data_IF_340293292951
#
_entry.id   IF_340293292951
#
_cell.length_a   1.000
_cell.length_b   1.000
_cell.length_c   1.000
_cell.angle_alpha   90.00
_cell.angle_beta   90.00
_cell.angle_gamma   90.00
#
_symmetry.space_group_name_H-M   'P 1'
#
loop_
_entity.id
_entity.type
_entity.pdbx_description
1 polymer ?
#
# COMPACT_ATOMS: atom_id res chain seq x y z
N UNK A 1 -10.91 12.72 -16.45
CA UNK A 1 -11.43 12.91 -15.00
C UNK A 1 -10.54 13.85 -14.55
N UNK A 2 -10.41 15.33 -13.57
CA UNK A 2 -9.49 15.78 -13.26
C UNK A 2 -9.75 15.08 -11.49
N UNK A 3 -8.42 14.88 -10.89
CA UNK A 3 -8.03 14.41 -9.51
C UNK A 3 -8.22 15.82 -9.09
N UNK A 4 -8.75 16.07 -7.89
CA UNK A 4 -9.15 17.15 -6.56
C UNK A 4 -7.29 17.09 -6.31
N UNK A 5 -7.21 18.78 -5.85
CA UNK A 5 -6.05 18.89 -5.21
C UNK A 5 -6.65 19.64 -4.06
N UNK A 6 -6.54 19.49 -2.82
CA UNK A 6 -7.00 20.28 -1.91
C UNK A 6 -6.68 21.62 -1.55
N UNK A 7 -7.04 22.61 -0.72
CA UNK A 7 -6.51 23.85 -0.68
C UNK A 7 -5.51 24.48 0.15
N UNK A 8 -4.36 25.05 -0.15
CA UNK A 8 -3.51 25.35 1.27
C UNK A 8 -4.07 27.30 1.34
N UNK A 9 -3.95 27.44 2.38
CA UNK A 9 -4.90 28.97 2.82
C UNK A 9 -3.62 29.77 2.55
N UNK A 10 -3.72 30.86 1.80
CA UNK A 10 -3.03 31.80 1.86
C UNK A 10 -4.33 32.89 1.37
N UNK A 11 -4.36 33.87 2.64
CA UNK A 11 -5.12 35.05 2.93
C UNK A 11 -4.73 36.42 1.75
N UNK A 12 -4.81 35.92 0.61
CA UNK A 12 -4.29 37.18 -0.20
C UNK A 12 -5.75 37.34 -1.78
N UNK A 13 -6.38 38.04 -2.00
CA UNK A 13 -7.02 38.52 -2.27
C UNK A 13 -7.57 37.53 -3.72
N UNK A 14 -7.76 36.60 -3.54
CA UNK A 14 -7.96 35.01 -4.38
C UNK A 14 -9.36 35.79 -5.55
N UNK A 15 -8.74 36.48 -6.68
CA UNK A 15 -9.30 36.50 -8.12
C UNK A 15 -9.82 34.95 -8.51
N UNK A 16 -10.49 34.66 -8.68
CA UNK A 16 -11.31 33.21 -9.34
C UNK A 16 -10.69 33.01 -10.61
N UNK A 17 -10.51 32.18 -11.08
CA UNK A 17 -9.90 31.89 -12.52
C UNK A 17 -11.29 31.73 -13.29
N UNK A 18 -11.42 32.39 -14.39
CA UNK A 18 -12.74 32.39 -15.29
C UNK A 18 -12.66 30.92 -15.95
N UNK A 19 -11.65 30.01 -15.93
CA UNK A 19 -11.18 29.44 -16.89
C UNK A 19 -10.36 28.24 -16.09
N UNK A 20 -9.86 27.00 -15.97
CA UNK A 20 -9.28 26.35 -15.39
C UNK A 20 -9.23 24.97 -16.39
N UNK A 21 -8.14 25.28 -17.40
CA UNK A 21 -7.66 24.17 -18.45
C UNK A 21 -6.67 22.96 -18.08
N UNK A 22 -7.53 22.30 -17.48
CA UNK A 22 -5.96 20.78 -17.04
C UNK A 22 -5.74 19.88 -18.18
N UNK A 23 -4.88 19.76 -18.40
CA UNK A 23 -4.70 18.61 -19.39
C UNK A 23 -3.64 17.47 -18.72
N UNK A 24 -3.84 16.63 -18.09
CA UNK A 24 -3.21 15.52 -17.10
C UNK A 24 -2.49 14.61 -18.54
N UNK A 25 -1.91 15.05 -19.65
CA UNK A 25 -1.23 14.37 -21.05
C UNK A 25 -1.72 13.03 -21.06
N UNK A 26 -1.13 13.08 -22.03
CA UNK A 26 -1.59 11.27 -22.35
C UNK A 26 0.09 10.75 -21.99
N UNK A 27 0.17 9.31 -21.24
CA UNK A 27 1.23 8.45 -21.34
C UNK A 27 2.48 9.08 -22.98
N UNK A 28 3.23 9.42 -22.90
CA UNK A 28 4.38 10.04 -23.95
C UNK A 28 5.65 8.88 -24.16
N UNK A 29 5.61 8.14 -24.94
CA UNK A 29 7.06 7.38 -25.12
C UNK A 29 7.57 7.99 -26.36
N UNK A 30 9.03 8.26 -26.32
CA UNK A 30 9.54 8.52 -27.89
C UNK A 30 8.96 7.60 -28.82
N UNK A 31 8.55 6.38 -28.82
CA UNK A 31 8.26 5.25 -29.67
C UNK A 31 7.11 4.39 -29.17
N UNK A 32 6.77 4.13 -29.52
CA UNK A 32 4.99 2.89 -29.36
C UNK A 32 5.63 1.91 -28.53
N UNK A 33 4.80 2.10 -26.89
CA UNK A 33 5.43 1.35 -25.88
C UNK A 33 4.67 -0.21 -26.18
N UNK A 34 5.90 -0.93 -25.39
CA UNK A 34 5.58 -2.27 -25.80
C UNK A 34 6.19 -2.80 -24.27
N UNK A 35 5.37 -3.29 -23.43
CA UNK A 35 5.39 -4.21 -22.48
C UNK A 35 4.21 -4.97 -21.73
N UNK A 36 5.03 -6.02 -21.20
CA UNK A 36 4.62 -6.96 -20.48
C UNK A 36 4.29 -6.46 -18.92
N UNK A 37 3.15 -6.60 -18.45
CA UNK A 37 3.05 -6.65 -16.65
C UNK A 37 2.56 -7.15 -15.90
N UNK A 38 2.24 -7.30 -14.25
CA UNK A 38 1.54 -8.19 -13.57
C UNK A 38 0.47 -7.47 -12.89
N UNK A 39 -0.22 -7.98 -13.07
CA UNK A 39 -1.75 -7.37 -11.91
C UNK A 39 -2.06 -8.28 -10.47
N UNK A 40 -1.45 -7.65 -9.43
CA UNK A 40 -1.38 -8.00 -7.79
C UNK A 40 -2.30 -7.76 -7.03
N UNK A 41 -2.45 -8.25 -6.18
CA UNK A 41 -3.20 -7.75 -4.70
C UNK A 41 -2.11 -7.97 -3.84
N UNK A 42 -1.90 -6.58 -3.38
CA UNK A 42 -0.85 -6.75 -2.55
C UNK A 42 -1.08 -8.06 -1.51
N UNK A 43 -2.11 -7.69 -0.94
CA UNK A 43 -2.39 -8.51 0.43
C UNK A 43 -2.09 -10.27 0.12
N UNK A 44 -2.04 -10.52 -1.58
CA UNK A 44 -2.27 -11.89 -1.94
C UNK A 44 -0.41 -12.50 -1.58
N UNK A 45 0.76 -11.47 -1.61
CA UNK A 45 2.11 -11.39 -1.73
C UNK A 45 2.16 -11.94 -0.41
N UNK A 46 3.61 -13.20 -0.56
CA UNK A 46 4.25 -13.46 0.38
C UNK A 46 5.37 -13.63 0.20
N UNK A 47 6.24 -13.23 1.67
CA UNK A 47 7.69 -13.21 1.48
C UNK A 47 8.29 -14.39 2.63
N UNK A 48 9.17 -14.32 3.08
CA UNK A 48 9.70 -14.50 3.99
C UNK A 48 9.47 -14.13 5.59
N UNK A 49 9.17 -12.73 5.61
CA UNK A 49 9.50 -11.48 6.04
C UNK A 49 7.74 -11.03 6.64
N UNK A 50 6.98 -11.49 5.66
CA UNK A 50 5.57 -11.00 5.73
C UNK A 50 4.98 -11.66 7.14
N UNK A 51 4.28 -11.09 7.27
CA UNK A 51 3.46 -11.46 8.83
C UNK A 51 1.91 -12.24 8.37
N UNK A 52 1.56 -13.16 7.17
CA UNK A 52 0.37 -13.31 7.26
C UNK A 52 -0.24 -12.89 5.62
N UNK A 53 0.61 -11.55 5.74
CA UNK A 53 -0.28 -10.65 4.07
C UNK A 53 1.14 -10.05 3.57
N UNK A 54 0.79 -10.05 2.20
CA UNK A 54 2.18 -9.21 1.73
C UNK A 54 1.71 -7.31 2.47
N UNK A 55 3.01 -6.84 2.38
CA UNK A 55 3.16 -5.37 2.84
C UNK A 55 3.49 -4.89 1.41
N UNK A 56 4.07 -3.15 1.88
CA UNK A 56 4.70 -2.52 0.99
C UNK A 56 6.27 -2.67 0.59
N UNK A 57 7.04 -3.22 1.96
CA UNK A 57 8.17 -4.05 1.51
C UNK A 57 8.33 -5.01 0.76
N UNK A 58 7.22 -6.17 0.56
CA UNK A 58 6.94 -7.20 -0.41
C UNK A 58 7.03 -6.54 -2.34
N UNK A 59 6.27 -5.36 -1.84
CA UNK A 59 6.57 -4.39 -2.96
C UNK A 59 7.35 -4.58 -3.99
N UNK A 60 8.25 -4.47 -3.09
CA UNK A 60 10.04 -4.12 -3.54
C UNK A 60 10.70 -5.08 -4.38
N UNK A 61 10.54 -6.65 -3.75
CA UNK A 61 10.90 -7.83 -3.86
C UNK A 61 10.11 -8.59 -5.07
N UNK A 62 8.63 -7.95 -5.85
CA UNK A 62 8.13 -7.85 -6.23
C UNK A 62 8.16 -7.43 -7.50
N UNK A 63 9.01 -6.06 -7.23
CA UNK A 63 9.27 -4.89 -8.46
C UNK A 63 10.77 -5.54 -9.41
N UNK A 64 11.58 -5.84 -8.24
CA UNK A 64 13.02 -6.73 -8.53
C UNK A 64 12.87 -8.21 -9.27
N UNK A 65 11.49 -8.81 -9.10
CA UNK A 65 11.30 -9.93 -9.71
C UNK A 65 10.54 -9.85 -11.02
N UNK A 66 10.10 -8.74 -11.15
CA UNK A 66 9.28 -8.11 -12.10
C UNK A 66 10.38 -7.63 -13.06
N UNK A 67 11.86 -6.79 -13.13
CA UNK A 67 12.53 -6.24 -13.36
C UNK A 67 13.25 -7.25 -13.81
N UNK A 68 13.81 -7.97 -13.24
CA UNK A 68 14.67 -9.32 -13.56
C UNK A 68 13.83 -10.17 -15.00
N UNK A 69 13.21 -10.27 -14.86
CA UNK A 69 11.97 -11.27 -16.04
C UNK A 69 11.47 -10.26 -17.08
N UNK A 70 11.72 -9.09 -17.20
CA UNK A 70 11.45 -8.24 -18.63
C UNK A 70 9.95 -7.86 -18.52
N UNK A 71 9.84 -8.10 -17.32
CA UNK A 71 8.26 -6.99 -17.02
C UNK A 71 8.46 -5.41 -17.16
N UNK A 72 7.50 -4.62 -17.61
CA UNK A 72 7.53 -3.13 -17.49
C UNK A 72 6.33 -2.37 -16.55
N UNK A 73 5.76 -3.28 -16.05
CA UNK A 73 4.39 -3.02 -14.95
C UNK A 73 4.27 -3.74 -13.96
N UNK A 74 3.95 -3.00 -12.38
CA UNK A 74 3.27 -3.79 -11.88
C UNK A 74 2.04 -2.85 -11.45
N UNK A 75 0.61 -3.57 -11.92
CA UNK A 75 -0.32 -2.79 -11.36
C UNK A 75 -0.60 -3.33 -9.73
N UNK A 76 -1.85 -3.03 -9.05
CA UNK A 76 -2.33 -2.85 -7.80
C UNK A 76 -3.88 -3.20 -7.73
N UNK A 77 -4.06 -4.31 -6.93
CA UNK A 77 -5.26 -3.09 -6.47
C UNK A 77 -5.52 -2.37 -5.49
N UNK A 78 -6.60 -1.84 -5.23
CA UNK A 78 -6.54 -0.41 -4.29
C UNK A 78 -5.65 -0.69 -2.82
N UNK A 79 -4.92 -0.46 -2.49
CA UNK A 79 -4.25 -0.17 -1.47
C UNK A 79 -4.38 1.04 -0.36
N UNK A 80 -5.36 1.48 -0.64
CA UNK A 80 -6.05 2.75 0.38
C UNK A 80 -6.95 2.07 1.72
N UNK A 81 -7.45 3.29 2.63
CA UNK A 81 -7.86 2.37 3.70
C UNK A 81 -9.28 2.59 3.65
N UNK A 82 -9.64 1.30 4.29
CA UNK A 82 -10.64 0.86 3.82
C UNK A 82 -11.62 0.48 5.65
N UNK A 83 -10.29 1.30 6.83
CA UNK A 83 -11.17 0.41 7.81
C UNK A 83 -11.99 1.08 8.51
N UNK A 84 -13.32 1.14 7.91
CA UNK A 84 -14.92 1.90 8.38
C UNK A 84 -15.01 1.12 9.56
N UNK A 85 -15.56 0.05 9.58
CA UNK A 85 -16.33 -1.11 10.56
C UNK A 85 -15.40 -1.33 11.76
N UNK A 86 -13.89 -2.01 11.73
CA UNK A 86 -12.82 -2.56 12.55
C UNK A 86 -13.35 -4.10 12.21
N UNK A 87 -14.07 -4.28 10.75
CA UNK A 87 -14.37 -5.93 10.87
C UNK A 87 -13.91 -6.62 9.63
N UNK A 88 -14.07 -8.31 9.69
CA UNK A 88 -13.64 -8.19 8.34
C UNK A 88 -14.59 -7.94 6.99
N UNK A 89 -15.08 -7.31 6.94
CA UNK A 89 -16.20 -6.45 5.94
C UNK A 89 -14.75 -5.30 5.41
N UNK A 90 -13.89 -4.92 6.27
CA UNK A 90 -13.07 -3.75 5.73
C UNK A 90 -12.29 -4.55 4.73
N UNK A 91 -11.85 -5.59 4.56
CA UNK A 91 -11.41 -6.52 4.00
C UNK A 91 -11.09 -6.46 2.24
N UNK A 92 -12.55 -5.74 1.93
CA UNK A 92 -12.93 -5.46 0.21
C UNK A 92 -12.20 -4.33 0.25
N UNK A 93 -11.00 -4.11 -0.88
CA UNK A 93 -10.39 -2.99 -0.96
C UNK A 93 -10.69 -1.78 -2.18
N UNK A 94 -12.33 -2.07 -2.59
CA UNK A 94 -12.50 -1.09 -2.96
C UNK A 94 -13.65 -0.20 -2.31
N UNK A 95 -14.23 -0.16 -0.82
CA UNK A 95 -14.59 0.46 0.37
C UNK A 95 -13.69 1.07 1.13
N UNK A 96 -13.29 2.00 0.16
CA UNK A 96 -12.25 2.58 0.86
C UNK A 96 -13.04 3.77 1.86
N UNK A 97 -12.20 4.20 2.99
CA UNK A 97 -12.41 5.11 3.97
C UNK A 97 -12.08 6.40 3.29
N UNK A 98 -10.74 6.38 2.71
CA UNK A 98 -10.22 7.76 2.07
C UNK A 98 -9.56 7.30 1.06
N UNK A 99 -9.55 7.77 -0.13
CA UNK A 99 -8.85 7.83 -1.23
C UNK A 99 -7.03 8.52 -1.36
N UNK A 100 -6.76 8.99 -0.17
CA UNK A 100 -5.45 10.00 0.48
C UNK A 100 -5.12 8.62 1.30
N UNK A 101 -5.37 7.99 2.26
CA UNK A 101 -4.70 7.33 3.35
C UNK A 101 -4.41 5.89 3.07
N UNK A 102 -3.23 5.21 3.12
CA UNK A 102 -2.68 3.96 3.13
C UNK A 102 -3.03 3.00 4.36
N UNK A 103 -3.94 1.87 3.74
CA UNK A 103 -4.16 0.63 4.20
C UNK A 103 -2.72 0.59 5.34
N UNK A 104 -3.49 0.51 6.94
CA UNK A 104 -2.30 0.39 7.79
C UNK A 104 -1.45 -1.29 7.67
N UNK A 105 -3.15 -2.13 7.38
CA UNK A 105 -2.61 -3.46 6.77
C UNK A 105 -0.60 -4.07 6.03
N UNK A 106 -0.67 -2.72 5.39
CA UNK A 106 0.02 -3.25 4.22
C UNK A 106 1.67 -2.70 5.19
N UNK A 107 1.38 -1.76 6.15
CA UNK A 107 2.98 -1.30 6.98
C UNK A 107 3.97 -2.84 7.33
N UNK A 108 5.06 -2.29 7.35
CA UNK A 108 5.69 -3.49 7.77
C UNK A 108 6.43 -3.04 9.27
N UNK A 109 5.97 -3.54 10.07
CA UNK A 109 6.48 -2.66 11.57
C UNK A 109 7.83 -3.14 12.21
N UNK A 110 8.37 -3.86 11.45
CA UNK A 110 9.80 -4.09 11.82
C UNK A 110 10.66 -2.85 10.87
N UNK A 111 10.63 -2.80 10.40
CA UNK A 111 11.11 -1.33 9.78
C UNK A 111 10.95 -0.22 10.18
N UNK A 112 9.79 0.22 11.04
CA UNK A 112 9.41 1.36 12.00
C UNK A 112 10.80 1.80 12.68
N UNK A 113 11.60 1.31 13.46
CA UNK A 113 12.79 1.33 14.03
C UNK A 113 13.55 2.92 13.44
N UNK A 114 13.52 3.76 14.34
CA UNK A 114 14.58 4.81 14.08
C UNK A 114 15.78 4.23 12.99
N UNK A 115 16.50 4.56 12.06
CA UNK A 115 17.64 4.22 11.68
C UNK A 115 18.94 4.10 12.83
N UNK A 116 19.45 3.25 12.71
CA UNK A 116 20.03 2.98 13.74
C UNK A 116 19.98 2.34 15.29
N UNK A 117 18.18 1.86 15.65
CA UNK A 117 17.51 1.52 16.76
C UNK A 117 16.97 -0.05 16.26
N UNK A 118 16.61 -0.76 17.24
CA UNK A 118 16.17 -2.10 17.28
C UNK A 118 14.82 -1.43 17.48
N UNK A 119 13.98 -2.56 17.28
CA UNK A 119 12.19 -2.66 18.14
C UNK A 119 12.97 -3.08 19.50
N UNK A 120 12.36 -2.62 20.69
CA UNK A 120 12.10 -3.31 21.63
C UNK A 120 12.41 -5.17 22.12
N UNK A 121 13.24 -5.39 22.57
CA UNK A 121 13.14 -6.89 22.17
C UNK A 121 11.52 -7.49 22.61
N UNK A 122 10.49 -7.71 23.96
CA UNK A 122 9.55 -7.81 23.81
C UNK A 122 8.21 -7.48 22.71
N UNK A 123 8.85 -6.20 22.10
CA UNK A 123 7.89 -5.97 21.29
C UNK A 123 8.00 -6.74 19.81
N UNK A 124 9.55 -7.50 19.85
CA UNK A 124 10.53 -8.01 18.23
C UNK A 124 9.85 -9.37 18.77
N UNK A 125 9.55 -9.63 19.74
CA UNK A 125 9.48 -11.21 20.22
C UNK A 125 7.57 -11.11 19.82
N UNK A 126 7.31 -10.42 20.32
CA UNK A 126 5.62 -10.74 20.00
C UNK A 126 5.32 -10.67 18.52
N UNK A 127 5.68 -9.77 17.76
CA UNK A 127 5.66 -9.24 16.50
C UNK A 127 6.08 -10.73 15.48
N UNK A 128 7.22 -11.52 16.11
CA UNK A 128 7.74 -12.92 15.13
C UNK A 128 6.49 -13.71 15.74
N UNK A 129 5.56 -13.76 16.93
CA UNK A 129 5.14 -14.82 17.45
C UNK A 129 3.93 -14.52 16.48
N UNK A 130 3.41 -13.57 16.37
CA UNK A 130 2.32 -13.49 15.48
C UNK A 130 2.55 -13.22 14.19
N UNK A 131 3.40 -13.38 13.80
CA UNK A 131 4.32 -13.59 12.28
C UNK A 131 3.97 -15.21 12.26
N UNK A 132 4.56 -16.11 13.07
CA UNK A 132 4.90 -17.31 13.04
C UNK A 132 3.17 -17.80 13.18
N UNK A 133 2.66 -17.39 13.69
CA UNK A 133 1.45 -17.90 13.83
C UNK A 133 0.11 -17.57 12.42
N UNK A 134 0.32 -16.35 12.15
CA UNK A 134 -0.17 -15.79 11.08
C UNK A 134 -0.07 -16.64 9.52
N UNK A 135 1.57 -16.83 9.39
CA UNK A 135 2.08 -17.45 7.93
C UNK A 135 1.59 -18.71 8.23
N UNK A 136 1.37 -19.71 9.57
CA UNK A 136 0.76 -20.77 9.17
C UNK A 136 -0.69 -21.07 8.84
N UNK A 137 -1.15 -20.30 9.50
CA UNK A 137 -2.95 -19.99 8.31
C UNK A 137 -2.78 -20.04 6.60
N UNK A 138 -3.88 -20.82 6.29
CA UNK A 138 -4.10 -21.21 4.90
C UNK A 138 -4.39 -20.33 4.13
N UNK A 139 -5.35 -19.25 4.42
CA UNK A 139 -5.79 -17.77 3.91
C UNK A 139 -5.05 -16.85 5.20
N UNK A 140 -5.37 -15.50 3.90
CA UNK A 140 -5.43 -14.33 4.92
C UNK A 140 -6.24 -14.12 6.29
N UNK A 141 -5.40 -14.03 7.66
CA UNK A 141 -6.61 -13.60 8.37
C UNK A 141 -6.65 -12.22 8.53
N UNK A 142 -7.27 -11.36 7.99
CA UNK A 142 -7.19 -10.03 8.23
C UNK A 142 -7.65 -9.55 9.18
N UNK A 143 -8.70 -9.76 9.79
CA UNK A 143 -8.32 -9.13 11.65
C UNK A 143 -7.30 -9.36 12.18
N UNK A 144 -6.95 -10.64 12.06
CA UNK A 144 -5.73 -10.46 13.19
C UNK A 144 -4.73 -9.91 13.03
N UNK A 145 -3.74 -10.26 11.54
CA UNK A 145 -3.33 -8.93 11.16
C UNK A 145 -3.40 -7.30 10.99
N UNK A 146 -4.16 -7.44 11.07
CA UNK A 146 -4.54 -5.63 11.42
C UNK A 146 -4.35 -5.43 12.98
N UNK A 147 -4.97 -6.59 13.99
CA UNK A 147 -5.21 -6.26 14.86
C UNK A 147 -3.58 -6.44 15.31
N UNK A 148 -2.70 -7.17 14.79
CA UNK A 148 -1.17 -7.39 15.54
C UNK A 148 -0.31 -6.38 15.05
N UNK A 149 -0.46 -5.44 14.06
CA UNK A 149 0.14 -4.43 13.17
C UNK A 149 -0.48 -3.17 14.23
N UNK A 150 -1.60 -3.01 14.46
CA UNK A 150 -2.47 -1.81 14.92
C UNK A 150 -1.30 -1.90 16.52
N UNK A 151 -1.69 -2.75 17.18
CA UNK A 151 -1.08 -2.85 18.87
C UNK A 151 0.01 -2.45 19.12
#
# INVERSE_FOLDING_TARGET
EPAVAAPSDAAGDQQTPLLILLNDGAFRTCNPWRGAGVAVPVFSLRSRRSMGVGDFADLRLLVDLAASSGLRMVQLLPINDTCVHGTWWDSYPYSSLSVFALHPMYLRVEELAPRGHSLPPEIAADLEAHRAALEALPAVDYQATVAAKLK
#
